data_IF_753159449361
#
_entry.id   IF_753159449361
#
_cell.length_a   1.000
_cell.length_b   1.000
_cell.length_c   1.000
_cell.angle_alpha   90.00
_cell.angle_beta   90.00
_cell.angle_gamma   90.00
#
_symmetry.space_group_name_H-M   'P 1'
#
loop_
_entity.id
_entity.type
_entity.pdbx_description
1 polymer ?
#
# COMPACT_ATOMS: atom_id res chain seq x y z
N UNK A 1 56.34 -13.83 20.13
CA UNK A 1 55.79 -14.02 18.76
C UNK A 1 54.45 -13.63 18.46
N UNK A 2 53.95 -12.53 19.32
CA UNK A 2 52.10 -12.68 19.33
C UNK A 2 51.79 -11.21 19.21
N UNK A 3 52.89 -10.00 18.78
CA UNK A 3 51.81 -8.54 18.67
C UNK A 3 51.64 -8.65 17.03
N UNK A 4 52.15 -9.40 16.09
CA UNK A 4 51.43 -9.36 15.02
C UNK A 4 50.20 -9.90 14.42
N UNK A 5 50.08 -10.71 15.39
CA UNK A 5 48.39 -11.77 14.68
C UNK A 5 47.64 -10.95 15.66
N UNK A 6 47.98 -10.05 16.87
CA UNK A 6 46.88 -9.01 17.20
C UNK A 6 46.02 -8.01 16.27
N UNK A 7 47.18 -7.41 15.44
CA UNK A 7 47.38 -6.35 15.13
C UNK A 7 46.33 -6.79 13.76
N UNK A 8 46.70 -7.86 13.01
CA UNK A 8 45.40 -8.43 11.94
C UNK A 8 44.05 -8.71 12.42
N UNK A 9 44.27 -8.91 13.43
CA UNK A 9 42.57 -9.43 14.12
C UNK A 9 41.83 -8.20 14.04
N UNK A 10 42.26 -7.02 14.48
CA UNK A 10 41.58 -5.81 15.16
C UNK A 10 41.36 -5.14 13.74
N UNK A 11 42.85 -5.15 12.58
CA UNK A 11 41.83 -4.39 10.89
C UNK A 11 41.08 -5.32 10.11
N UNK A 12 41.01 -6.58 10.93
CA UNK A 12 39.89 -7.54 10.02
C UNK A 12 37.98 -7.37 10.65
N UNK A 13 38.74 -6.91 12.00
CA UNK A 13 37.51 -6.14 12.98
C UNK A 13 36.44 -5.11 12.60
N UNK A 14 37.49 -4.08 12.21
CA UNK A 14 37.79 -2.63 11.85
C UNK A 14 37.02 -2.40 10.75
N UNK A 15 37.47 -3.55 9.63
CA UNK A 15 36.83 -3.64 8.21
C UNK A 15 35.35 -4.40 7.85
N UNK A 16 34.74 -5.41 8.97
CA UNK A 16 33.89 -5.82 8.73
C UNK A 16 32.83 -4.64 9.44
N UNK A 17 33.04 -3.74 10.16
CA UNK A 17 32.43 -3.00 10.56
C UNK A 17 31.81 -1.72 10.47
N UNK A 18 32.73 -1.63 8.93
CA UNK A 18 32.44 -0.57 7.60
C UNK A 18 32.02 -1.09 6.61
N UNK A 19 32.08 -2.33 6.94
CA UNK A 19 31.23 -2.98 5.50
C UNK A 19 29.13 -3.09 6.05
N UNK A 20 29.15 -2.80 7.33
CA UNK A 20 28.10 -3.14 7.74
C UNK A 20 26.99 -2.35 7.54
N UNK A 21 27.44 -0.73 7.12
CA UNK A 21 26.49 0.28 7.31
C UNK A 21 26.38 0.90 5.89
N UNK A 22 26.46 -0.38 4.88
CA UNK A 22 25.89 -0.06 3.88
C UNK A 22 24.85 -0.53 2.76
N UNK A 23 24.14 -0.86 3.81
CA UNK A 23 22.63 -1.51 3.23
C UNK A 23 21.39 -0.86 3.66
N UNK A 24 21.17 0.88 3.28
CA UNK A 24 20.16 1.18 3.11
C UNK A 24 19.98 2.41 2.65
N UNK A 25 20.79 2.27 0.93
CA UNK A 25 20.25 2.72 0.20
C UNK A 25 18.81 2.40 0.00
N UNK A 26 17.37 3.25 0.42
CA UNK A 26 16.68 3.20 0.12
C UNK A 26 16.42 3.60 -1.33
N UNK A 27 16.25 2.65 -2.19
CA UNK A 27 15.80 2.65 -3.25
C UNK A 27 14.53 3.43 -2.98
N UNK A 28 14.84 4.92 -3.27
CA UNK A 28 13.35 5.65 -4.05
C UNK A 28 13.30 5.00 -4.95
N UNK A 29 12.32 4.25 -5.13
CA UNK A 29 11.44 4.25 -6.13
C UNK A 29 11.32 5.35 -7.15
N UNK A 30 12.06 5.82 -8.10
CA UNK A 30 11.73 6.44 -8.64
C UNK A 30 10.85 6.24 -10.73
N UNK A 31 9.94 5.27 -9.36
CA UNK A 31 8.52 4.91 -10.00
C UNK A 31 8.42 6.14 -10.53
N UNK A 32 8.19 6.44 -12.31
CA UNK A 32 7.52 6.93 -13.27
C UNK A 32 6.45 7.90 -12.97
N UNK A 33 6.51 8.86 -12.33
CA UNK A 33 5.55 9.58 -12.13
C UNK A 33 4.69 10.30 -12.77
N UNK A 34 4.28 9.51 -14.27
CA UNK A 34 2.84 9.48 -15.05
C UNK A 34 2.14 9.20 -14.69
N UNK A 35 1.70 8.56 -13.87
CA UNK A 35 0.13 8.17 -12.94
C UNK A 35 -0.41 8.20 -11.79
N UNK A 36 -0.95 9.34 -11.81
CA UNK A 36 -1.12 10.01 -10.39
C UNK A 36 -1.61 9.16 -9.47
N UNK A 37 -1.66 8.82 -8.49
CA UNK A 37 -1.81 8.36 -7.58
C UNK A 37 -3.40 8.05 -6.98
N UNK A 38 -3.46 6.71 -6.58
CA UNK A 38 -5.31 6.80 -5.96
C UNK A 38 -5.04 7.25 -4.29
N UNK A 39 -5.85 8.03 -4.16
CA UNK A 39 -6.13 8.92 -2.38
C UNK A 39 -7.38 8.27 -1.68
N UNK A 40 -7.26 7.77 -0.27
CA UNK A 40 -8.40 7.10 0.59
C UNK A 40 -8.16 8.33 1.48
N UNK A 41 -9.44 9.46 1.33
CA UNK A 41 -9.86 10.36 2.37
C UNK A 41 -8.80 11.36 2.13
N UNK A 42 -8.28 11.61 0.47
CA UNK A 42 -7.25 12.93 0.42
C UNK A 42 -5.43 12.11 0.70
N UNK A 43 -5.28 10.82 1.27
CA UNK A 43 -3.96 10.19 1.68
C UNK A 43 -3.55 9.20 0.63
N UNK A 44 -2.60 9.21 0.08
CA UNK A 44 -2.09 8.28 -1.04
C UNK A 44 -1.78 7.25 0.00
N UNK A 45 -2.30 6.10 -1.22
CA UNK A 45 -2.30 4.81 -0.88
C UNK A 45 -1.22 4.58 -1.48
N UNK A 46 -0.28 4.17 -1.11
CA UNK A 46 1.16 3.81 -1.09
C UNK A 46 1.35 2.25 -1.56
N UNK A 47 0.10 1.18 -1.16
CA UNK A 47 0.34 0.15 -0.53
C UNK A 47 -0.22 -0.87 -1.62
N UNK A 48 0.02 -1.61 -1.85
CA UNK A 48 -0.33 -2.66 -3.09
C UNK A 48 -1.83 -3.21 -2.21
N UNK A 49 -1.85 -3.05 -1.13
CA UNK A 49 -3.19 -3.68 0.42
C UNK A 49 -4.29 -2.39 0.39
N UNK A 50 -5.32 -3.29 0.38
CA UNK A 50 -6.62 -2.30 0.95
C UNK A 50 -6.85 -2.54 1.69
N UNK A 51 -7.55 -2.76 2.88
CA UNK A 51 -8.38 -3.29 3.49
C UNK A 51 -9.61 -3.51 3.97
N UNK A 52 -10.45 -4.69 4.33
CA UNK A 52 -11.60 -5.10 4.28
C UNK A 52 -12.35 -4.66 4.78
N UNK A 53 -11.59 -3.51 6.23
CA UNK A 53 -12.73 -2.51 6.96
C UNK A 53 -12.32 -1.14 6.77
N UNK A 54 -11.59 -1.06 5.70
CA UNK A 54 -11.21 0.39 4.83
C UNK A 54 -12.70 0.85 4.71
N UNK A 55 -12.87 2.15 5.16
CA UNK A 55 -14.06 3.61 4.68
C UNK A 55 -13.49 4.23 4.34
N UNK A 56 -14.33 5.29 3.82
CA UNK A 56 -13.99 6.81 3.14
C UNK A 56 -13.96 6.55 1.82
N UNK A 57 -13.75 7.97 1.32
CA UNK A 57 -13.87 8.19 -0.41
C UNK A 57 -12.63 7.80 -1.21
N UNK A 58 -12.55 6.96 -1.45
CA UNK A 58 -11.42 6.82 -2.66
C UNK A 58 -11.45 8.29 -4.31
N UNK A 59 -10.40 8.41 -4.24
CA UNK A 59 -10.24 9.42 -5.56
C UNK A 59 -8.61 9.36 -6.19
N UNK A 60 -9.39 9.20 -7.53
CA UNK A 60 -7.37 9.16 -8.89
C UNK A 60 -7.33 10.79 -9.26
N UNK A 61 -6.22 10.88 -8.76
CA UNK A 61 -5.69 12.05 -8.68
C UNK A 61 -4.49 12.52 -10.49
N UNK A 62 -3.97 13.05 -11.52
CA UNK A 62 -3.48 12.94 -12.24
C UNK A 62 -2.38 13.95 -11.81
N UNK A 63 -0.91 14.29 -11.49
CA UNK A 63 -0.02 14.83 -11.07
C UNK A 63 0.75 14.01 -9.48
N UNK A 64 1.46 15.03 -9.04
CA UNK A 64 1.16 14.42 -7.82
C UNK A 64 0.33 14.46 -6.57
N UNK A 65 0.50 14.26 -5.32
CA UNK A 65 -0.51 14.01 -4.63
C UNK A 65 -0.01 15.63 -3.71
N UNK A 66 1.27 15.72 -3.75
CA UNK A 66 1.84 16.77 -2.86
C UNK A 66 1.62 18.17 -3.49
N UNK A 67 0.91 18.43 -5.07
CA UNK A 67 0.40 19.44 -5.84
C UNK A 67 -0.30 19.87 -5.66
N UNK A 68 -0.92 20.93 -4.91
CA UNK A 68 -2.81 21.53 -5.16
C UNK A 68 -3.34 21.74 -6.43
N UNK A 69 -2.38 21.54 -7.14
CA UNK A 69 -2.96 21.81 -9.03
C UNK A 69 -3.25 20.34 -9.13
N UNK A 70 -3.34 19.47 -8.79
CA UNK A 70 -3.65 17.56 -8.57
C UNK A 70 -4.90 17.91 -9.29
N UNK A 71 -5.19 17.58 -10.68
CA UNK A 71 -6.70 17.55 -11.49
C UNK A 71 -6.73 15.77 -11.02
N UNK A 72 -8.16 16.01 -9.78
CA UNK A 72 -9.16 14.60 -9.88
C UNK A 72 -9.60 14.38 -11.27
N UNK A 73 -9.79 13.02 -11.81
CA UNK A 73 -9.93 12.43 -12.59
C UNK A 73 -11.01 11.40 -12.56
N UNK A 74 -12.41 11.10 -13.41
CA UNK A 74 -13.10 10.15 -13.60
C UNK A 74 -12.88 8.98 -13.34
N UNK A 75 -13.22 7.77 -12.74
CA UNK A 75 -12.87 6.53 -12.83
C UNK A 75 -13.90 5.52 -12.69
N UNK A 76 -13.19 4.06 -12.69
CA UNK A 76 -14.40 2.48 -12.43
C UNK A 76 -13.24 2.36 -10.91
N UNK A 77 -14.08 1.22 -10.50
CA UNK A 77 -13.72 0.66 -9.21
C UNK A 77 -14.02 -0.72 -9.78
N UNK A 78 -13.51 -2.01 -9.84
CA UNK A 78 -13.80 -3.05 -9.80
C UNK A 78 -13.49 -3.88 -9.06
N UNK A 79 -13.97 -4.61 -8.33
CA UNK A 79 -13.54 -5.45 -7.28
C UNK A 79 -14.25 -7.28 -7.85
N UNK A 80 -12.64 -8.28 -7.52
CA UNK A 80 -12.61 -9.41 -8.62
C UNK A 80 -12.35 -10.38 -7.47
N UNK A 81 -12.53 -11.11 -7.94
CA UNK A 81 -12.36 -12.95 -7.11
C UNK A 81 -11.49 -13.68 -7.61
N UNK A 82 -10.30 -13.48 -8.18
CA UNK A 82 -9.69 -14.22 -9.25
C UNK A 82 -10.05 -13.80 -11.10
N UNK A 83 -10.67 -14.75 -11.62
CA UNK A 83 -11.16 -13.58 -13.25
C UNK A 83 -12.76 -13.20 -12.84
N UNK A 84 -13.31 -13.71 -11.67
CA UNK A 84 -14.64 -13.21 -11.55
C UNK A 84 -15.16 -11.71 -11.35
N UNK A 85 -15.36 -10.75 -12.11
CA UNK A 85 -15.90 -9.93 -10.82
C UNK A 85 -17.56 -9.93 -10.26
N UNK A 86 -16.81 -9.21 -9.05
CA UNK A 86 -17.51 -9.50 -8.07
C UNK A 86 -18.76 -8.01 -8.17
N UNK A 87 -18.06 -6.99 -7.85
CA UNK A 87 -18.79 -6.03 -8.11
C UNK A 87 -17.87 -4.65 -8.88
N UNK A 88 -18.65 -4.10 -9.82
CA UNK A 88 -18.47 -2.71 -10.20
C UNK A 88 -19.26 -1.43 -10.15
N UNK A 89 -18.29 -0.04 -9.32
CA UNK A 89 -18.78 1.13 -9.98
C UNK A 89 -17.66 2.00 -10.86
N UNK A 90 -19.10 2.88 -11.04
CA UNK A 90 -18.37 3.82 -12.02
C UNK A 90 -18.65 5.42 -10.68
N UNK A 91 -17.08 6.25 -10.91
CA UNK A 91 -17.29 7.56 -10.40
C UNK A 91 -17.29 8.42 -11.28
N UNK A 92 -18.58 9.18 -11.47
CA UNK A 92 -18.48 10.43 -12.45
C UNK A 92 -17.93 11.81 -11.92
N UNK A 93 -17.95 11.66 -10.51
CA UNK A 93 -17.82 12.55 -10.19
C UNK A 93 -16.78 12.76 -8.93
N UNK A 94 -15.66 12.19 -9.43
CA UNK A 94 -14.39 12.15 -9.37
C UNK A 94 -13.85 11.63 -7.45
N UNK A 95 -14.84 11.02 -6.73
CA UNK A 95 -14.49 10.39 -5.86
C UNK A 95 -15.73 9.45 -5.59
N UNK A 96 -15.24 8.39 -4.72
CA UNK A 96 -16.27 7.44 -4.38
C UNK A 96 -16.10 6.81 -3.16
N UNK A 97 -17.33 6.72 -2.28
CA UNK A 97 -17.48 5.63 -1.03
C UNK A 97 -16.89 4.48 -1.36
N UNK A 98 -15.88 4.16 -0.89
CA UNK A 98 -15.42 2.42 -0.87
C UNK A 98 -16.16 1.66 -0.29
N UNK A 99 -16.78 1.91 1.35
CA UNK A 99 -17.35 0.73 2.29
C UNK A 99 -18.73 0.07 1.69
N UNK A 100 -19.03 0.69 0.57
CA UNK A 100 -20.53 -0.73 -0.01
C UNK A 100 -18.94 -1.10 -1.12
N UNK A 101 -18.59 -0.79 -1.76
CA UNK A 101 -17.58 -2.21 -2.44
C UNK A 101 -17.21 -3.14 -1.69
N UNK A 102 -16.20 -2.73 -0.24
CA UNK A 102 -15.57 -3.36 0.22
C UNK A 102 -16.52 -4.62 1.64
N UNK A 103 -17.49 -4.23 1.62
CA UNK A 103 -18.65 -5.12 2.02
C UNK A 103 -18.93 -6.37 1.48
N UNK A 104 -18.40 -6.37 -0.04
CA UNK A 104 -19.09 -7.70 -0.73
C UNK A 104 -17.66 -8.19 -0.83
N UNK A 105 -16.73 -7.47 -0.26
CA UNK A 105 -15.29 -7.95 -0.93
C UNK A 105 -14.86 -9.32 0.06
N UNK A 106 -14.12 -10.36 -0.04
CA UNK A 106 -13.36 -11.42 0.58
C UNK A 106 -11.81 -11.04 0.73
N UNK A 107 -11.29 -11.77 1.55
CA UNK A 107 -9.76 -11.55 1.91
C UNK A 107 -9.02 -12.11 0.83
N UNK A 108 -8.08 -11.47 0.25
CA UNK A 108 -7.44 -12.11 -1.24
C UNK A 108 -8.27 -11.65 -2.25
N UNK A 109 -9.24 -10.81 -2.57
CA UNK A 109 -10.04 -10.62 -3.67
C UNK A 109 -8.99 -8.91 -4.25
N UNK A 110 -9.25 -8.56 -5.51
CA UNK A 110 -8.81 -7.76 -6.05
C UNK A 110 -9.38 -6.54 -6.45
N UNK A 111 -9.37 -5.10 -5.43
CA UNK A 111 -9.41 -3.67 -5.92
C UNK A 111 -9.16 -3.16 -6.76
N UNK A 112 -9.75 -3.19 -7.92
CA UNK A 112 -9.24 -2.53 -9.58
C UNK A 112 -9.18 -1.15 -9.55
N UNK A 113 -8.46 -0.17 -9.78
CA UNK A 113 -9.63 1.14 -9.78
C UNK A 113 -8.53 2.03 -11.04
N UNK A 114 -8.89 2.36 -12.00
CA UNK A 114 -9.11 2.18 -13.37
C UNK A 114 -9.50 3.66 -14.02
N UNK A 115 -8.68 5.06 -14.35
CA UNK A 115 -9.41 5.82 -14.65
C UNK A 115 -10.38 5.92 -16.31
N UNK A 116 -11.53 6.06 -16.39
CA UNK A 116 -12.30 6.84 -17.36
C UNK A 116 -11.57 7.21 -18.90
N UNK A 117 -10.58 7.65 -19.02
CA UNK A 117 -9.55 7.92 -20.03
C UNK A 117 -8.64 7.44 -20.72
N UNK A 118 -9.09 6.80 -21.75
CA UNK A 118 -8.29 6.08 -22.10
C UNK A 118 -6.87 6.43 -22.24
N UNK A 119 -6.59 7.52 -22.65
CA UNK A 119 -5.13 8.78 -22.67
C UNK A 119 -4.55 8.42 -20.84
N UNK A 120 -5.17 8.11 -19.93
CA UNK A 120 -4.66 7.78 -18.55
C UNK A 120 -4.62 6.35 -18.52
N UNK A 121 -4.90 5.53 -19.06
CA UNK A 121 -4.63 3.75 -18.60
C UNK A 121 -3.72 3.61 -17.51
N UNK A 122 -2.15 4.27 -17.95
CA UNK A 122 -1.27 4.06 -17.01
C UNK A 122 -1.33 4.55 -15.76
N UNK A 123 -2.54 4.90 -14.86
CA UNK A 123 -3.17 5.28 -13.79
C UNK A 123 -3.75 3.99 -13.27
N UNK A 124 -4.17 3.21 -13.65
CA UNK A 124 -4.80 1.96 -13.23
C UNK A 124 -3.55 1.36 -12.14
N UNK A 125 -4.38 1.10 -10.95
CA UNK A 125 -4.14 0.43 -9.55
C UNK A 125 -4.94 -0.67 -9.34
N UNK A 126 -4.10 -1.37 -8.72
CA UNK A 126 -4.49 -2.83 -8.69
C UNK A 126 -4.28 -3.28 -6.64
N UNK A 127 -5.18 -3.41 -5.62
CA UNK A 127 -5.13 -3.49 -4.50
C UNK A 127 -5.42 -4.96 -4.06
N UNK A 128 -4.95 -5.44 -3.23
CA UNK A 128 -5.13 -6.93 -2.80
C UNK A 128 -6.24 -6.12 -1.30
N UNK A 129 -7.24 -7.23 -1.15
CA UNK A 129 -8.09 -7.07 0.10
C UNK A 129 -7.30 -8.14 0.82
N UNK A 130 -6.99 -6.96 1.91
CA UNK A 130 -6.16 -7.94 2.89
C UNK A 130 -6.97 -7.41 4.92
N UNK A 131 -6.54 -8.24 5.31
CA UNK A 131 -6.95 -8.03 6.94
C UNK A 131 -5.81 -7.92 7.78
N UNK A 132 -5.95 -6.88 8.65
CA UNK A 132 -5.06 -6.33 9.72
C UNK A 132 -4.36 -7.70 10.46
N UNK A 133 -3.13 -7.67 10.71
CA UNK A 133 -2.63 -8.82 11.37
C UNK A 133 -3.09 -8.81 12.71
N UNK A 134 -4.56 -9.69 13.34
CA UNK A 134 -4.63 -9.59 14.75
C UNK A 134 -3.65 -10.18 15.47
N UNK A 135 -3.07 -9.16 16.53
CA UNK A 135 -2.16 -9.47 17.01
C UNK A 135 -2.30 -9.98 18.71
N UNK A 136 -2.43 -11.51 18.22
CA UNK A 136 -2.74 -12.17 19.24
C UNK A 136 -1.62 -12.53 20.51
N UNK A 137 -0.60 -12.12 19.94
CA UNK A 137 0.57 -11.88 20.69
C UNK A 137 0.71 -10.96 22.52
N UNK A 138 -0.24 -10.43 22.64
CA UNK A 138 -0.37 -9.11 23.98
C UNK A 138 -1.76 -10.04 24.65
N UNK A 139 -1.14 -10.68 25.74
CA UNK A 139 -1.94 -11.88 26.52
C UNK A 139 -3.23 -10.69 27.58
N UNK A 140 -2.94 -9.55 27.23
CA UNK A 140 -3.48 -8.95 28.28
C UNK A 140 -5.10 -8.48 28.01
N UNK A 141 -5.02 -9.02 26.52
CA UNK A 141 -6.47 -8.06 26.01
C UNK A 141 -7.09 -9.66 26.00
N UNK A 142 -7.38 -10.62 26.42
CA UNK A 142 -7.79 -11.59 26.36
C UNK A 142 -9.01 -11.43 27.64
N UNK A 143 -10.15 -10.47 26.90
CA UNK A 143 -11.63 -10.37 27.76
C UNK A 143 -12.05 -11.44 28.04
N UNK A 144 -11.72 -12.36 28.99
CA UNK A 144 -12.94 -12.60 29.83
C UNK A 144 -14.00 -12.80 29.90
N UNK A 145 -14.62 -13.02 28.91
CA UNK A 145 -16.21 -13.46 29.04
C UNK A 145 -16.74 -14.37 29.54
N UNK A 146 -17.15 -13.47 30.89
CA UNK A 146 -18.08 -14.03 32.20
C UNK A 146 -19.06 -14.26 31.60
N UNK A 147 -19.63 -15.74 31.50
CA UNK A 147 -21.07 -16.61 30.67
C UNK A 147 -21.53 -15.93 31.58
N UNK A 148 -23.14 -15.21 30.96
CA UNK A 148 -24.62 -15.41 31.22
C UNK A 148 -25.36 -16.31 30.30
#
# INVERSE_FOLDING_TARGET
MNKLKSIQIIAMLGLLILAGIFISARTIDAGTASSGPVLLDGRTLHTSQIWLNSNGKLSLIVGSSENKAATRVPFRVVLKRGNMIISRAVSETDEMEISRLLKLAALGDELEVEPLDKNLSNARRVFRVGQYPSFHWIPALRIHGDGC
#
